data_IF_574318695083
#
_entry.id   IF_574318695083
#
_cell.length_a   1.000
_cell.length_b   1.000
_cell.length_c   1.000
_cell.angle_alpha   90.00
_cell.angle_beta   90.00
_cell.angle_gamma   90.00
#
_symmetry.space_group_name_H-M   'P 1'
#
loop_
_entity.id
_entity.type
_entity.pdbx_description
1 polymer ?
#
# COMPACT_ATOMS: atom_id res chain seq x y z
N UNK A 1 19.05 1.89 -12.99
CA UNK A 1 17.39 1.73 -12.49
C UNK A 1 17.29 1.43 -10.70
N UNK A 2 16.71 2.20 -10.45
CA UNK A 2 17.06 2.16 -8.92
C UNK A 2 15.67 1.36 -8.57
N UNK A 3 16.33 0.72 -7.28
CA UNK A 3 15.83 -0.48 -6.46
C UNK A 3 14.59 -0.43 -6.13
N UNK A 4 13.42 -0.94 -6.67
CA UNK A 4 12.00 -1.14 -6.49
C UNK A 4 12.38 -1.61 -4.99
N UNK A 5 11.91 -1.17 -3.89
CA UNK A 5 12.12 -2.22 -2.86
C UNK A 5 11.53 -3.38 -3.22
N UNK A 6 11.89 -3.91 -2.71
CA UNK A 6 11.43 -5.69 -3.08
C UNK A 6 10.54 -5.89 -1.49
N UNK A 7 9.57 -5.00 -1.50
CA UNK A 7 8.49 -6.05 -0.38
C UNK A 7 7.79 -6.60 -1.16
N UNK A 8 8.28 -7.83 -1.15
CA UNK A 8 7.58 -9.20 -1.29
C UNK A 8 6.07 -8.81 -0.83
N UNK A 9 4.87 -9.06 -1.64
CA UNK A 9 3.40 -8.83 -1.44
C UNK A 9 3.22 -9.65 0.31
N UNK A 10 3.99 -10.91 0.17
CA UNK A 10 4.25 -11.49 1.89
C UNK A 10 4.19 -9.96 2.91
N UNK A 11 5.26 -9.60 2.89
CA UNK A 11 5.70 -8.50 3.87
C UNK A 11 4.39 -7.58 4.33
N UNK A 12 3.99 -6.82 2.77
CA UNK A 12 2.76 -6.24 3.21
C UNK A 12 1.89 -6.15 3.70
N UNK A 13 1.29 -7.86 3.34
CA UNK A 13 0.01 -8.37 3.83
C UNK A 13 0.78 -8.57 5.55
N UNK A 14 1.58 -8.61 6.02
CA UNK A 14 2.29 -8.97 7.06
C UNK A 14 1.89 -7.82 8.21
N UNK A 15 2.27 -6.42 7.19
CA UNK A 15 2.33 -5.14 8.13
C UNK A 15 0.70 -4.76 7.79
N UNK A 16 0.04 -5.06 6.93
CA UNK A 16 -1.32 -4.85 7.31
C UNK A 16 -1.93 -5.78 8.58
N UNK A 17 -1.81 -6.77 8.50
CA UNK A 17 -2.04 -7.90 9.69
C UNK A 17 -1.52 -7.48 10.96
N UNK A 18 -0.36 -6.80 11.23
CA UNK A 18 0.07 -6.50 12.48
C UNK A 18 -0.27 -5.66 12.80
N UNK A 19 -1.23 -4.22 11.67
CA UNK A 19 -1.66 -2.93 12.13
C UNK A 19 -3.35 -3.29 12.13
N UNK A 20 -3.59 -4.11 12.34
CA UNK A 20 -5.31 -4.84 12.62
C UNK A 20 -5.42 -4.10 11.05
N UNK A 21 -5.25 -3.62 10.12
CA UNK A 21 -5.56 -2.88 8.57
C UNK A 21 -6.18 -3.99 7.68
N UNK A 22 -7.59 -4.14 7.50
CA UNK A 22 -8.57 -5.33 6.41
C UNK A 22 -8.80 -5.20 5.23
N UNK A 23 -8.37 -3.55 4.70
CA UNK A 23 -8.43 -3.34 3.27
C UNK A 23 -6.89 -2.73 2.72
N UNK A 24 -6.89 -2.37 1.77
CA UNK A 24 -6.15 -1.44 1.01
C UNK A 24 -6.22 -0.31 0.22
N UNK A 25 -8.11 -0.04 0.21
CA UNK A 25 -8.40 0.96 -0.14
C UNK A 25 -8.02 2.38 0.30
N UNK A 26 -8.04 2.36 1.23
CA UNK A 26 -7.37 3.56 1.96
C UNK A 26 -6.01 4.01 1.94
N UNK A 27 -5.04 3.25 1.42
CA UNK A 27 -3.81 3.49 0.72
C UNK A 27 -3.81 3.51 -0.80
N UNK A 28 -5.14 3.14 -1.47
CA UNK A 28 -5.38 3.70 -2.78
C UNK A 28 -5.55 4.90 -3.25
N UNK A 29 -5.77 6.00 -1.98
CA UNK A 29 -6.38 7.18 -1.57
C UNK A 29 -5.47 8.36 -0.88
N UNK A 30 -4.10 8.58 -1.44
CA UNK A 30 -3.74 9.36 -1.26
C UNK A 30 -3.77 10.71 -0.11
N UNK A 31 -5.37 11.03 -0.34
CA UNK A 31 -6.48 12.23 0.51
C UNK A 31 -6.51 11.50 1.42
N UNK A 32 -7.02 10.14 1.66
CA UNK A 32 -8.32 9.18 3.09
C UNK A 32 -6.61 9.22 3.82
N UNK A 33 -5.23 9.42 3.73
CA UNK A 33 -4.81 9.06 4.77
C UNK A 33 -3.43 10.18 5.14
N UNK A 34 -4.18 10.55 6.18
CA UNK A 34 -3.45 11.91 7.02
C UNK A 34 -1.98 11.46 7.73
N UNK A 35 -1.04 12.09 7.75
CA UNK A 35 0.11 11.46 8.91
C UNK A 35 -0.30 11.10 10.26
N UNK A 36 -1.36 11.97 10.77
CA UNK A 36 -2.05 11.62 12.05
C UNK A 36 -2.81 10.22 12.41
N UNK A 37 -3.27 10.07 10.86
CA UNK A 37 -4.23 8.80 10.79
C UNK A 37 -3.00 6.95 10.64
N UNK A 38 -2.04 7.69 9.88
CA UNK A 38 -0.72 6.39 10.01
C UNK A 38 -0.07 6.38 11.60
N UNK A 39 0.16 7.40 12.20
CA UNK A 39 0.10 7.85 13.37
C UNK A 39 -0.69 6.70 14.44
N UNK A 40 -1.97 6.77 14.74
CA UNK A 40 -2.85 5.87 14.79
C UNK A 40 -2.79 4.68 14.56
N UNK A 41 -2.28 4.48 13.58
CA UNK A 41 -2.08 2.99 13.32
C UNK A 41 -1.13 2.34 13.64
N UNK A 42 -0.09 3.15 14.56
CA UNK A 42 1.34 3.21 14.69
C UNK A 42 2.33 2.78 13.62
N UNK A 43 1.93 3.34 12.19
CA UNK A 43 2.85 3.17 11.49
C UNK A 43 3.50 4.31 10.48
N UNK A 44 4.61 4.66 10.75
CA UNK A 44 5.81 5.69 10.64
C UNK A 44 5.16 6.34 9.12
N UNK A 45 5.42 7.64 8.65
CA UNK A 45 5.31 8.27 7.58
C UNK A 45 5.88 7.29 6.47
N UNK A 46 7.14 7.17 6.67
CA UNK A 46 7.83 6.01 5.37
C UNK A 46 7.25 5.04 5.52
N UNK A 47 6.72 4.28 6.00
CA UNK A 47 6.37 3.06 5.52
C UNK A 47 4.91 2.79 5.15
N UNK A 48 4.24 4.14 5.18
CA UNK A 48 2.41 4.62 4.76
C UNK A 48 2.84 4.87 3.70
N UNK A 49 4.13 5.45 3.20
CA UNK A 49 4.46 6.07 1.66
C UNK A 49 4.72 4.24 0.85
N UNK A 50 5.44 3.53 1.27
CA UNK A 50 5.58 2.32 0.83
C UNK A 50 4.40 1.46 0.58
N UNK A 51 3.26 1.77 1.60
CA UNK A 51 2.61 0.60 1.32
C UNK A 51 1.46 1.33 0.11
N UNK A 52 1.34 2.77 0.27
CA UNK A 52 0.80 3.74 -0.74
C UNK A 52 1.22 3.04 -2.57
N UNK A 53 2.72 3.09 -2.75
CA UNK A 53 3.30 2.50 -3.63
C UNK A 53 2.79 1.11 -4.25
N UNK A 54 2.79 0.72 -2.78
CA UNK A 54 2.07 -1.14 -3.35
C UNK A 54 1.71 -1.38 -3.63
N UNK A 55 -0.02 -0.40 -2.62
CA UNK A 55 -1.25 -0.68 -3.37
C UNK A 55 -1.36 -0.24 -4.51
N UNK A 56 -0.86 0.81 -5.02
CA UNK A 56 -1.41 1.34 -6.32
C UNK A 56 -0.68 0.63 -7.70
N UNK A 57 0.88 -0.18 -7.68
CA UNK A 57 0.95 -0.90 -8.11
C UNK A 57 0.41 -2.58 -8.26
N UNK A 58 -0.32 -2.85 -6.84
CA UNK A 58 -1.29 -3.86 -7.28
C UNK A 58 -2.36 -3.30 -7.67
N UNK A 59 -2.89 -2.40 -7.68
CA UNK A 59 -4.34 -2.47 -8.72
C UNK A 59 -4.14 -2.27 -9.71
N UNK A 60 -2.99 -1.10 -10.47
CA UNK A 60 -2.81 -1.59 -11.64
C UNK A 60 -2.55 -2.66 -12.59
N UNK A 61 -1.95 -3.79 -11.76
CA UNK A 61 -1.33 -5.12 -12.04
C UNK A 61 -3.41 -5.72 -12.12
N UNK A 62 -4.06 -5.45 -11.52
CA UNK A 62 -5.47 -5.90 -11.03
C UNK A 62 -6.10 -5.55 -12.07
N UNK A 63 -6.01 -4.23 -12.36
CA UNK A 63 -6.27 -3.40 -13.95
C UNK A 63 -5.94 -4.07 -15.28
N UNK A 64 -4.68 -4.43 -15.28
CA UNK A 64 -3.73 -5.13 -16.59
C UNK A 64 -5.01 -6.30 -17.03
N UNK A 65 -4.67 -7.41 -15.41
CA UNK A 65 -5.32 -8.58 -15.67
C UNK A 65 -6.45 -8.38 -15.73
N UNK A 66 -7.66 -7.87 -16.10
CA UNK A 66 -8.96 -7.67 -16.34
C UNK A 66 -9.28 -7.29 -17.26
N UNK A 67 -8.20 -6.72 -18.28
CA UNK A 67 -7.85 -6.12 -19.74
C UNK A 67 -8.59 -4.55 -19.72
N UNK A 68 -8.01 -3.72 -18.35
CA UNK A 68 -9.54 -2.47 -18.34
C UNK A 68 -8.12 -1.40 -18.81
N UNK A 69 -6.55 -1.58 -18.17
CA UNK A 69 -5.26 -0.92 -18.88
C UNK A 69 -4.73 -1.93 -19.78
N UNK A 70 -3.46 -1.05 -20.40
CA UNK A 70 -2.42 -2.04 -21.44
C UNK A 70 -1.37 -1.98 -20.39
#
# INVERSE_FOLDING_TARGET
FSDVPNLLIPDVLTILQEHEIFSWTSFLKSHWLDPAQLEEWGISYGIGMELMDNAIIYYDQLLASAGIIN
#
